data_IF_373434481282
#
_entry.id   IF_373434481282
#
_cell.length_a   1.000
_cell.length_b   1.000
_cell.length_c   1.000
_cell.angle_alpha   90.00
_cell.angle_beta   90.00
_cell.angle_gamma   90.00
#
_symmetry.space_group_name_H-M   'P 1'
#
loop_
_entity.id
_entity.type
_entity.pdbx_description
1 polymer ?
#
# COMPACT_ATOMS: atom_id res chain seq x y z
N UNK A 1 14.13 -4.10 -1.31
CA UNK A 1 14.59 -4.17 -0.24
C UNK A 1 14.74 -2.80 1.04
N UNK A 2 14.06 -2.88 2.09
CA UNK A 2 14.69 -1.66 2.98
C UNK A 2 15.09 -1.84 4.54
N UNK A 3 16.08 -1.18 4.43
CA UNK A 3 17.20 -1.98 5.76
C UNK A 3 16.03 -0.95 6.93
N UNK A 4 16.20 -1.94 8.19
CA UNK A 4 15.73 -1.37 9.28
C UNK A 4 16.58 -1.82 10.55
N UNK A 5 16.54 -1.42 11.17
CA UNK A 5 17.69 -0.79 12.68
C UNK A 5 16.41 -2.35 13.68
N UNK A 6 17.80 -3.33 14.11
CA UNK A 6 17.11 -4.39 15.34
C UNK A 6 18.41 -4.06 16.33
N UNK A 7 18.16 -3.95 17.72
CA UNK A 7 19.17 -4.04 18.66
C UNK A 7 19.34 -5.74 18.77
N UNK A 8 20.47 -5.68 18.59
CA UNK A 8 21.17 -7.15 19.25
C UNK A 8 21.76 -7.17 20.62
N UNK A 9 21.50 -7.90 20.87
CA UNK A 9 22.65 -7.37 22.44
C UNK A 9 23.64 -8.38 22.17
N UNK A 10 24.81 -7.82 22.49
CA UNK A 10 25.65 -8.25 23.15
C UNK A 10 26.78 -9.10 23.89
N UNK A 11 27.50 -9.71 23.84
CA UNK A 11 28.12 -10.76 25.13
C UNK A 11 28.62 -8.82 26.38
N UNK A 12 27.41 -9.26 27.43
CA UNK A 12 28.05 -7.89 28.43
C UNK A 12 27.16 -6.87 28.28
N UNK A 13 25.81 -7.36 27.65
CA UNK A 13 24.79 -6.63 27.65
C UNK A 13 24.26 -5.28 27.13
N UNK A 14 25.13 -5.03 25.89
CA UNK A 14 25.50 -3.65 25.45
C UNK A 14 24.70 -3.98 24.18
N UNK A 15 23.04 -3.11 23.86
CA UNK A 15 22.87 -3.11 22.73
C UNK A 15 23.76 -2.83 21.27
N UNK A 16 24.16 -3.36 20.44
CA UNK A 16 24.62 -3.61 19.21
C UNK A 16 23.85 -3.48 18.14
N UNK A 17 23.79 -1.77 16.87
CA UNK A 17 22.68 -1.64 16.21
C UNK A 17 23.15 -2.56 15.09
N UNK A 18 22.12 -3.87 14.51
CA UNK A 18 22.33 -4.27 13.24
C UNK A 18 21.09 -4.32 12.68
N UNK A 19 21.88 -3.86 11.00
CA UNK A 19 21.32 -3.42 10.10
C UNK A 19 20.27 -5.25 9.54
N UNK A 20 19.36 -5.15 9.56
CA UNK A 20 18.38 -5.96 8.67
C UNK A 20 17.79 -5.66 7.37
N UNK A 21 17.72 -6.10 6.59
CA UNK A 21 16.88 -6.36 5.36
C UNK A 21 15.22 -6.70 4.82
N UNK A 22 14.23 -5.87 4.80
CA UNK A 22 13.19 -6.29 4.55
C UNK A 22 12.59 -6.26 2.76
N UNK A 23 12.19 -7.41 2.57
CA UNK A 23 11.52 -6.93 0.74
C UNK A 23 10.34 -6.21 0.69
N UNK A 24 10.25 -4.70 -0.11
CA UNK A 24 8.94 -5.04 -0.55
C UNK A 24 8.58 -5.19 -1.82
N UNK A 25 7.63 -5.90 -2.19
CA UNK A 25 6.99 -6.49 -3.21
C UNK A 25 5.75 -6.47 -3.74
N UNK A 26 5.61 -6.45 -5.02
CA UNK A 26 4.31 -6.77 -5.56
C UNK A 26 4.33 -8.28 -6.08
N UNK A 27 3.13 -9.35 -5.42
CA UNK A 27 3.14 -10.18 -5.72
C UNK A 27 2.13 -10.70 -5.83
N UNK A 28 1.10 -11.65 -6.70
CA UNK A 28 0.39 -12.09 -7.02
C UNK A 28 0.00 -13.42 -7.10
N UNK A 29 -0.59 -14.04 -6.30
CA UNK A 29 -0.55 -15.57 -6.04
C UNK A 29 -1.79 -15.90 -6.64
N UNK A 30 -2.23 -17.20 -7.72
CA UNK A 30 -3.04 -17.19 -7.91
C UNK A 30 -2.87 -18.75 -7.69
N UNK A 31 -4.26 -19.38 -7.61
CA UNK A 31 -4.65 -21.01 -7.37
C UNK A 31 -6.06 -21.44 -8.57
N UNK A 32 -5.64 -21.78 -9.44
CA UNK A 32 -6.87 -22.14 -10.60
C UNK A 32 -7.78 -23.03 -10.02
N UNK A 33 -8.64 -23.71 -10.42
CA UNK A 33 -9.85 -24.98 -10.63
C UNK A 33 -10.58 -24.95 -11.63
N UNK A 34 -10.42 -26.19 -12.48
CA UNK A 34 -11.67 -25.98 -13.39
C UNK A 34 -12.78 -26.65 -13.19
N UNK A 35 -13.62 -26.43 -13.29
CA UNK A 35 -15.21 -27.05 -13.36
C UNK A 35 -15.42 -28.04 -14.53
N UNK A 36 -16.55 -28.88 -14.23
CA UNK A 36 -16.48 -30.01 -15.37
C UNK A 36 -17.38 -29.21 -16.32
N UNK A 37 -18.20 -28.05 -15.60
CA UNK A 37 -18.92 -27.30 -16.61
C UNK A 37 -18.08 -25.99 -17.50
N UNK A 38 -16.76 -26.01 -17.53
CA UNK A 38 -16.19 -25.06 -18.01
C UNK A 38 -15.69 -24.11 -17.22
N UNK A 39 -16.09 -23.89 -16.00
CA UNK A 39 -15.74 -22.69 -15.24
C UNK A 39 -14.65 -22.83 -14.59
N UNK A 40 -14.05 -21.58 -14.86
CA UNK A 40 -12.86 -21.20 -13.96
C UNK A 40 -12.60 -20.81 -12.66
N UNK A 41 -12.68 -21.75 -11.35
CA UNK A 41 -12.56 -20.65 -9.96
C UNK A 41 -11.25 -20.57 -9.42
N UNK A 42 -10.67 -19.45 -9.04
CA UNK A 42 -9.47 -19.15 -8.66
C UNK A 42 -9.32 -18.21 -7.60
N UNK A 43 -8.66 -19.15 -6.93
CA UNK A 43 -8.48 -18.00 -5.18
C UNK A 43 -7.33 -17.00 -5.69
N UNK A 44 -7.46 -16.11 -5.24
CA UNK A 44 -6.38 -14.95 -5.95
C UNK A 44 -5.90 -14.02 -4.66
N UNK A 45 -4.59 -14.22 -4.36
CA UNK A 45 -3.72 -13.74 -3.14
C UNK A 45 -2.95 -12.29 -3.86
N UNK A 46 -3.33 -11.43 -3.64
CA UNK A 46 -2.76 -10.03 -3.81
C UNK A 46 -1.57 -9.64 -2.95
N UNK A 47 -0.70 -9.16 -2.64
CA UNK A 47 0.50 -8.35 -1.65
C UNK A 47 0.80 -7.54 -3.00
N UNK A 48 1.13 -6.32 -2.25
CA UNK A 48 2.06 -5.34 -2.63
C UNK A 48 2.22 -4.04 -1.60
N UNK A 49 3.68 -4.09 -1.43
CA UNK A 49 4.49 -3.34 -0.35
C UNK A 49 4.73 -1.87 -1.17
N UNK A 50 4.76 -1.11 0.00
CA UNK A 50 5.17 0.35 -0.24
C UNK A 50 5.47 1.09 1.00
N UNK A 51 6.83 1.76 0.40
CA UNK A 51 7.71 2.54 1.82
C UNK A 51 6.64 2.99 2.02
N UNK A 52 6.56 3.54 3.79
CA UNK A 52 5.38 4.39 4.52
C UNK A 52 6.44 5.37 4.83
N UNK A 53 6.16 6.11 6.30
CA UNK A 53 6.92 7.38 6.89
C UNK A 53 8.23 6.67 7.38
N UNK A 54 9.22 7.69 7.18
CA UNK A 54 10.55 7.85 7.67
C UNK A 54 10.47 7.52 9.59
N UNK A 55 10.78 6.12 9.91
CA UNK A 55 10.44 6.45 11.38
C UNK A 55 12.54 6.46 12.03
N UNK A 56 12.58 7.04 12.87
CA UNK A 56 14.02 6.52 13.85
C UNK A 56 14.55 5.01 13.83
N UNK A 57 14.09 4.39 13.45
CA UNK A 57 14.07 3.07 13.33
C UNK A 57 14.50 2.75 11.67
N UNK A 58 13.62 3.40 10.82
CA UNK A 58 14.07 2.95 9.47
C UNK A 58 12.59 3.44 8.98
N UNK A 59 12.65 3.25 7.50
CA UNK A 59 11.37 3.23 6.67
C UNK A 59 9.75 2.52 7.13
N UNK A 60 9.01 2.78 7.59
CA UNK A 60 7.71 2.14 7.63
C UNK A 60 7.25 1.29 6.06
N UNK A 61 6.61 -0.07 6.59
CA UNK A 61 6.13 -0.56 4.91
C UNK A 61 5.26 -1.01 5.24
N UNK A 62 4.27 -0.25 4.48
CA UNK A 62 2.89 0.38 4.06
C UNK A 62 2.73 -1.14 3.23
N UNK A 63 1.46 -2.27 3.80
CA UNK A 63 1.62 -3.58 2.96
C UNK A 63 -0.28 -3.55 2.19
N UNK A 64 -0.11 -3.57 1.53
CA UNK A 64 -2.28 -3.73 1.00
C UNK A 64 -1.94 -5.42 0.99
N UNK A 65 -3.00 -5.99 1.13
CA UNK A 65 -3.26 -7.34 0.48
C UNK A 65 -5.24 -7.70 0.61
N UNK A 66 -5.30 -8.33 -0.83
CA UNK A 66 -6.31 -8.42 -1.31
C UNK A 66 -6.74 -10.08 -1.48
N UNK A 67 -7.42 -10.81 -0.89
CA UNK A 67 -7.55 -12.61 -0.60
C UNK A 67 -9.00 -12.84 -1.42
N UNK A 68 -9.64 -13.04 -2.33
CA UNK A 68 -10.96 -13.65 -2.84
C UNK A 68 -10.55 -14.56 -3.63
N UNK A 69 -11.93 -15.12 -3.68
CA UNK A 69 -12.58 -16.26 -4.55
C UNK A 69 -13.31 -15.97 -6.15
N UNK A 70 -13.03 -15.96 -6.58
CA UNK A 70 -14.18 -16.23 -8.24
C UNK A 70 -14.06 -17.09 -8.86
N UNK A 71 -15.49 -17.02 -9.27
CA UNK A 71 -15.91 -17.56 -10.53
C UNK A 71 -16.09 -17.33 -12.45
N UNK A 72 -15.34 -17.42 -12.93
CA UNK A 72 -14.93 -16.59 -14.32
C UNK A 72 -15.22 -17.60 -15.14
N UNK A 73 -15.66 -17.65 -16.04
CA UNK A 73 -15.46 -18.04 -17.77
C UNK A 73 -14.07 -17.85 -18.44
N UNK A 74 -13.43 -19.10 -19.21
CA UNK A 74 -12.44 -19.28 -20.04
C UNK A 74 -12.40 -17.79 -21.05
N UNK A 75 -11.63 -16.98 -20.61
CA UNK A 75 -11.12 -16.05 -21.85
C UNK A 75 -11.43 -14.40 -21.14
N UNK A 76 -12.80 -14.85 -20.19
CA UNK A 76 -13.08 -13.73 -19.48
C UNK A 76 -12.67 -12.90 -18.59
N UNK A 77 -12.77 -11.62 -18.70
CA UNK A 77 -11.67 -10.76 -17.79
C UNK A 77 -12.67 -10.11 -16.46
N UNK A 78 -12.15 -10.58 -15.18
CA UNK A 78 -13.26 -9.61 -13.88
C UNK A 78 -12.22 -8.83 -13.58
N UNK A 79 -13.10 -7.63 -13.41
CA UNK A 79 -12.78 -6.85 -12.32
C UNK A 79 -13.07 -7.19 -10.76
N UNK A 80 -12.10 -7.74 -10.14
CA UNK A 80 -11.74 -7.91 -8.55
C UNK A 80 -12.15 -6.51 -7.83
N UNK A 81 -12.24 -5.91 -8.20
CA UNK A 81 -12.65 -4.03 -7.68
C UNK A 81 -11.63 -3.27 -7.14
N UNK A 82 -11.33 -2.24 -6.09
CA UNK A 82 -10.30 -1.90 -5.46
C UNK A 82 -10.08 -1.14 -4.34
N UNK A 83 -9.03 -0.80 -4.11
CA UNK A 83 -8.79 -0.02 -2.38
C UNK A 83 -8.75 1.37 -2.78
N UNK A 84 -9.66 2.17 -2.51
CA UNK A 84 -9.62 3.23 -2.49
C UNK A 84 -8.90 4.02 -1.42
N UNK A 85 -7.79 4.96 -2.16
CA UNK A 85 -7.14 5.51 -0.72
C UNK A 85 -7.12 7.05 -0.84
N UNK A 86 -7.80 8.09 0.09
CA UNK A 86 -8.33 9.65 -0.15
C UNK A 86 -7.12 9.84 0.79
N UNK A 87 -6.76 10.96 0.35
CA UNK A 87 -5.44 11.71 1.83
C UNK A 87 -5.45 12.96 1.21
N UNK A 88 -6.59 13.52 2.02
CA UNK A 88 -6.44 14.92 2.18
C UNK A 88 -5.51 15.47 3.47
N UNK A 89 -4.39 16.21 3.16
CA UNK A 89 -3.26 17.42 4.29
C UNK A 89 -3.80 18.36 4.19
N UNK A 90 -4.00 19.21 4.87
CA UNK A 90 -4.33 21.10 4.93
C UNK A 90 -3.36 21.28 5.76
N UNK A 91 -2.46 21.79 5.42
CA UNK A 91 -1.38 22.44 6.45
C UNK A 91 -1.55 24.10 6.66
N UNK A 92 -1.59 24.71 8.03
CA UNK A 92 -2.10 26.24 7.72
C UNK A 92 -0.99 26.46 8.66
N UNK A 93 0.07 27.69 7.68
CA UNK A 93 1.28 28.07 8.42
C UNK A 93 1.67 29.30 8.61
N UNK A 94 1.72 30.01 9.55
CA UNK A 94 1.85 31.79 9.96
C UNK A 94 2.04 32.06 11.27
N UNK A 95 1.85 33.26 11.41
CA UNK A 95 2.48 33.93 12.63
C UNK A 95 1.45 33.48 13.83
N UNK A 96 1.17 33.14 15.07
CA UNK A 96 0.39 32.97 16.01
C UNK A 96 -0.65 34.05 16.22
N UNK A 97 -1.65 34.31 16.45
CA UNK A 97 -2.64 35.66 16.78
C UNK A 97 -3.08 36.02 15.34
N UNK A 98 -2.27 36.37 14.58
CA UNK A 98 -2.34 37.03 12.82
C UNK A 98 -2.96 36.56 12.34
N UNK A 99 -2.84 35.05 12.24
CA UNK A 99 -3.63 34.14 10.95
C UNK A 99 -5.21 33.90 11.37
N UNK A 100 -5.28 34.48 12.41
CA UNK A 100 -6.72 33.50 12.76
C UNK A 100 -7.59 35.62 12.68
N UNK A 101 -7.07 36.57 12.12
CA UNK A 101 -7.73 37.64 12.16
C UNK A 101 -8.32 37.54 10.16
N UNK A 102 -9.74 37.53 9.58
CA UNK A 102 -10.22 37.19 8.51
C UNK A 102 -9.18 38.38 6.98
N UNK A 103 -9.23 39.37 7.52
CA UNK A 103 -8.26 40.31 6.41
C UNK A 103 -6.81 39.52 6.26
N UNK A 104 -5.97 39.45 7.66
CA UNK A 104 -4.66 39.60 7.93
C UNK A 104 -4.02 38.20 7.59
N UNK A 105 -4.69 37.28 7.66
CA UNK A 105 -4.97 35.75 7.30
C UNK A 105 -4.28 35.43 5.54
N UNK A 106 -4.61 36.02 4.58
CA UNK A 106 -4.26 36.30 3.46
C UNK A 106 -2.86 36.97 3.66
N UNK A 107 -2.28 37.56 4.29
CA UNK A 107 -0.82 38.28 4.25
C UNK A 107 -0.01 38.03 5.03
N UNK A 108 -0.26 37.06 6.41
CA UNK A 108 0.53 36.53 7.57
C UNK A 108 0.10 34.84 7.62
N UNK A 109 -0.74 34.08 6.94
CA UNK A 109 -0.62 32.72 6.63
C UNK A 109 -0.78 32.69 5.41
N UNK A 110 -0.27 30.94 5.21
CA UNK A 110 -0.28 30.13 3.86
C UNK A 110 -0.55 28.91 4.38
N UNK A 111 -1.67 28.89 3.40
CA UNK A 111 -2.49 27.40 3.58
C UNK A 111 -2.04 26.43 2.21
N UNK A 112 -1.76 25.56 2.50
CA UNK A 112 -1.18 24.42 1.65
C UNK A 112 -2.37 23.24 1.64
N UNK A 113 -2.91 23.19 0.82
CA UNK A 113 -4.10 22.14 0.68
C UNK A 113 -2.89 20.83 -0.12
N UNK A 114 -2.41 19.33 -0.05
CA UNK A 114 -2.42 18.39 -0.69
C UNK A 114 -3.19 17.50 -0.53
N UNK A 115 -3.74 17.07 -1.53
CA UNK A 115 -4.73 16.29 -2.17
C UNK A 115 -3.66 14.82 -2.91
N UNK A 116 -4.49 13.52 -2.40
CA UNK A 116 -3.68 12.09 -3.16
C UNK A 116 -4.93 11.34 -2.77
N UNK A 117 -5.03 10.69 -3.92
CA UNK A 117 -5.84 9.62 -4.03
C UNK A 117 -4.86 8.85 -5.37
N UNK A 118 -5.16 7.54 -4.54
CA UNK A 118 -4.62 6.44 -5.19
C UNK A 118 -5.71 5.12 -5.40
N UNK A 119 -5.98 4.68 -6.48
CA UNK A 119 -7.04 3.96 -6.47
C UNK A 119 -6.21 2.52 -7.17
N UNK A 120 -6.57 1.02 -7.05
CA UNK A 120 -5.70 -0.11 -7.42
C UNK A 120 -7.01 -0.84 -8.00
N UNK A 121 -6.64 -1.28 -9.29
CA UNK A 121 -8.22 -2.23 -10.57
C UNK A 121 -7.05 -3.25 -10.16
N UNK A 122 -7.37 -4.41 -10.48
CA UNK A 122 -7.05 -5.88 -10.82
C UNK A 122 -8.19 -6.36 -11.90
N UNK A 123 -7.48 -6.68 -13.36
CA UNK A 123 -8.14 -7.09 -13.83
C UNK A 123 -7.64 -9.07 -14.20
N UNK A 124 -8.19 -9.63 -14.27
CA UNK A 124 -7.56 -11.04 -14.17
C UNK A 124 -8.56 -11.69 -15.65
N UNK A 125 -7.50 -12.13 -16.70
CA UNK A 125 -8.39 -13.55 -17.88
C UNK A 125 -7.74 -14.38 -17.82
N UNK A 126 -8.50 -15.77 -17.15
CA UNK A 126 -8.04 -16.87 -17.07
C UNK A 126 -8.40 -17.19 -18.68
N UNK A 127 -7.05 -18.08 -19.05
CA UNK A 127 -6.84 -18.73 -20.27
C UNK A 127 -7.01 -20.87 -20.21
N UNK A 128 -8.03 -21.00 -20.65
CA UNK A 128 -7.60 -22.25 -20.89
C UNK A 128 -6.67 -22.99 -21.64
N UNK A 129 -5.54 -23.75 -21.42
CA UNK A 129 -4.98 -24.22 -22.40
C UNK A 129 -5.21 -25.21 -22.30
N UNK A 130 -5.66 -25.75 -23.31
CA UNK A 130 -5.68 -27.61 -24.32
C UNK A 130 -4.92 -28.10 -24.86
N UNK A 131 -4.17 -29.14 -24.74
CA UNK A 131 -3.18 -30.41 -25.51
C UNK A 131 -3.79 -30.85 -26.56
#
# INVERSE_FOLDING_TARGET
QVPYQTAAVGAGGTAVPNIQFKDVVLQLDVTPIVSPDGRIMMEVELKRDTIGIQTPSGPAINTKEVKTKIIVEDGQTIVIGGVIDDQSNITNEGIPGLVRVPLLKYLFGQERVNTRNSELLIFITPLLVRQ
#
